data_IF_453106142639
#
_entry.id   IF_453106142639
#
_cell.length_a   1.000
_cell.length_b   1.000
_cell.length_c   1.000
_cell.angle_alpha   90.00
_cell.angle_beta   90.00
_cell.angle_gamma   90.00
#
_symmetry.space_group_name_H-M   'P 1'
#
loop_
_entity.id
_entity.type
_entity.pdbx_description
1 polymer ?
#
# COMPACT_ATOMS: atom_id res chain seq x y z
N UNK A 1 -71.83 -20.31 27.21
CA UNK A 1 -73.03 -20.33 28.21
C UNK A 1 -73.11 -18.65 28.34
N UNK A 2 -74.18 -18.61 27.97
CA UNK A 2 -75.29 -17.01 27.82
C UNK A 2 -73.88 -15.73 27.13
N UNK A 3 -74.36 -15.71 25.40
CA UNK A 3 -75.62 -15.57 25.05
C UNK A 3 -75.91 -13.51 25.44
N UNK A 4 -75.66 -12.71 24.49
CA UNK A 4 -76.94 -12.10 23.22
C UNK A 4 -76.45 -11.29 22.37
N UNK A 5 -76.18 -11.03 20.83
CA UNK A 5 -77.39 -11.44 20.62
C UNK A 5 -77.35 -9.81 20.21
N UNK A 6 -77.09 -8.97 19.15
CA UNK A 6 -77.76 -8.76 17.67
C UNK A 6 -77.91 -7.10 17.55
N UNK A 7 -77.71 -6.39 16.81
CA UNK A 7 -77.65 -6.72 15.05
C UNK A 7 -77.22 -5.89 14.28
N UNK A 8 -77.05 -5.69 13.21
CA UNK A 8 -77.66 -4.94 11.83
C UNK A 8 -77.56 -3.72 11.56
N UNK A 9 -77.16 -3.07 10.47
CA UNK A 9 -77.30 -3.53 9.37
C UNK A 9 -76.24 -2.40 8.05
N UNK A 10 -76.09 -3.02 6.60
CA UNK A 10 -75.52 -2.70 5.87
C UNK A 10 -76.85 -1.74 5.02
N UNK A 11 -75.94 -0.80 4.30
CA UNK A 11 -75.99 -0.85 2.63
C UNK A 11 -75.29 0.99 2.44
N UNK A 12 -74.83 1.11 1.30
CA UNK A 12 -74.58 1.17 -0.36
C UNK A 12 -75.39 2.98 -0.06
N UNK A 13 -74.83 3.29 -1.53
CA UNK A 13 -74.10 3.75 -2.57
C UNK A 13 -74.08 4.88 -3.14
N UNK A 14 -73.16 5.58 -3.30
CA UNK A 14 -73.20 5.96 -4.82
C UNK A 14 -72.84 7.66 -5.33
N UNK A 15 -71.53 8.08 -6.10
CA UNK A 15 -71.10 8.58 -6.88
C UNK A 15 -71.04 10.12 -6.72
N UNK A 16 -69.91 10.72 -6.44
CA UNK A 16 -69.82 12.25 -6.74
C UNK A 16 -68.44 12.95 -7.74
N UNK A 17 -68.58 12.68 -8.99
CA UNK A 17 -67.56 13.36 -9.29
C UNK A 17 -66.63 14.70 -9.43
N UNK A 18 -65.35 14.88 -9.55
CA UNK A 18 -64.93 15.86 -10.06
C UNK A 18 -63.67 16.76 -9.42
N UNK A 19 -62.18 15.99 -9.64
CA UNK A 19 -61.39 17.26 -9.72
C UNK A 19 -60.79 18.24 -8.98
N UNK A 20 -59.83 17.72 -8.58
CA UNK A 20 -57.85 18.50 -8.54
C UNK A 20 -56.85 17.65 -7.87
N UNK A 21 -55.88 18.23 -8.54
CA UNK A 21 -54.29 17.31 -8.11
C UNK A 21 -53.77 17.50 -7.12
N UNK A 22 -52.80 16.75 -7.02
CA UNK A 22 -51.70 16.61 -6.28
C UNK A 22 -51.69 15.72 -4.78
N UNK A 23 -51.12 14.48 -4.78
CA UNK A 23 -50.19 14.45 -2.98
C UNK A 23 -49.02 14.14 -3.85
N UNK A 24 -48.18 14.04 -3.24
CA UNK A 24 -46.79 13.10 -2.24
C UNK A 24 -46.91 11.73 -2.96
N UNK A 25 -45.57 11.27 -3.21
CA UNK A 25 -45.06 10.22 -3.18
C UNK A 25 -44.10 10.13 -3.22
N UNK A 26 -43.49 9.58 -1.57
CA UNK A 26 -41.91 8.72 -1.19
C UNK A 26 -42.37 7.63 -2.46
N UNK A 27 -40.86 7.54 -2.17
CA UNK A 27 -40.85 6.17 -3.17
C UNK A 27 -39.35 5.74 -3.71
N UNK A 28 -38.76 5.13 -2.55
CA UNK A 28 -37.58 4.65 -2.33
C UNK A 28 -36.99 3.56 -3.17
N UNK A 29 -36.25 3.47 -4.51
CA UNK A 29 -35.52 2.43 -5.10
C UNK A 29 -34.22 2.56 -5.31
N UNK A 30 -33.43 1.84 -4.03
CA UNK A 30 -32.13 2.15 -4.02
C UNK A 30 -31.19 0.85 -4.96
N UNK A 31 -30.49 1.42 -5.56
CA UNK A 31 -29.04 0.43 -5.74
C UNK A 31 -28.82 -1.18 -5.83
N UNK A 32 -29.25 -1.89 -6.72
CA UNK A 32 -28.91 -3.36 -7.32
C UNK A 32 -27.93 -3.19 -8.29
N UNK A 33 -27.95 -2.24 -9.00
CA UNK A 33 -27.31 -2.26 -10.63
C UNK A 33 -25.95 -2.09 -10.41
N UNK A 34 -25.25 -0.97 -9.55
CA UNK A 34 -23.96 -0.42 -9.38
C UNK A 34 -22.93 -1.47 -9.13
N UNK A 35 -23.40 -2.57 -7.79
CA UNK A 35 -22.57 -3.85 -7.66
C UNK A 35 -22.54 -5.05 -8.41
N UNK A 36 -23.39 -5.00 -9.10
CA UNK A 36 -23.73 -6.23 -10.35
C UNK A 36 -22.63 -5.69 -11.42
N UNK A 37 -22.35 -4.91 -11.72
CA UNK A 37 -21.50 -4.29 -12.76
C UNK A 37 -19.68 -3.62 -11.97
N UNK A 38 -19.45 -4.21 -10.67
CA UNK A 38 -18.36 -4.07 -10.13
C UNK A 38 -17.78 -5.44 -10.05
N UNK A 39 -18.58 -6.50 -9.82
CA UNK A 39 -18.74 -7.88 -9.60
C UNK A 39 -18.40 -8.89 -11.02
N UNK A 40 -18.89 -8.15 -12.20
CA UNK A 40 -18.78 -8.75 -13.47
C UNK A 40 -17.46 -8.24 -14.13
N UNK A 41 -17.05 -7.13 -13.94
CA UNK A 41 -15.65 -7.00 -13.97
C UNK A 41 -15.02 -7.42 -13.93
N UNK A 42 -14.89 -7.73 -12.65
CA UNK A 42 -13.75 -8.68 -11.51
C UNK A 42 -13.98 -10.18 -12.41
N UNK A 43 -15.28 -10.56 -12.48
CA UNK A 43 -15.10 -11.51 -13.34
C UNK A 43 -14.22 -12.14 -14.55
N UNK A 44 -14.21 -10.82 -15.67
CA UNK A 44 -14.07 -10.82 -16.70
C UNK A 44 -12.67 -10.73 -16.84
N UNK A 45 -12.06 -10.39 -16.08
CA UNK A 45 -10.31 -10.23 -15.79
C UNK A 45 -9.78 -11.39 -15.06
N UNK A 46 -10.36 -12.14 -14.13
CA UNK A 46 -9.92 -13.48 -13.33
C UNK A 46 -10.06 -14.69 -14.97
N UNK A 47 -10.56 -14.53 -15.80
CA UNK A 47 -10.71 -15.71 -16.86
C UNK A 47 -9.44 -15.20 -17.68
N UNK A 48 -8.75 -14.16 -18.02
CA UNK A 48 -7.48 -14.53 -18.78
C UNK A 48 -6.77 -15.14 -18.30
N UNK A 49 -6.29 -15.50 -16.88
CA UNK A 49 -5.19 -15.64 -16.14
C UNK A 49 -5.18 -17.43 -15.57
N UNK A 50 -5.32 -18.15 -17.01
CA UNK A 50 -4.99 -19.47 -16.78
C UNK A 50 -3.42 -20.03 -16.62
N UNK A 51 -3.49 -20.28 -15.58
CA UNK A 51 -1.68 -21.03 -15.72
C UNK A 51 -1.15 -22.09 -16.09
N UNK A 52 -0.70 -23.05 -16.40
CA UNK A 52 0.17 -24.68 -16.73
C UNK A 52 1.09 -24.99 -15.37
N UNK A 53 0.58 -26.11 -14.87
CA UNK A 53 0.92 -26.33 -13.82
C UNK A 53 2.84 -26.70 -14.20
N UNK A 54 3.86 -26.85 -13.11
CA UNK A 54 4.82 -27.13 -12.92
C UNK A 54 5.23 -28.04 -11.64
N UNK A 55 5.81 -29.35 -11.83
CA UNK A 55 6.26 -30.39 -10.70
C UNK A 55 7.00 -30.19 -9.48
N UNK A 56 6.80 -31.14 -8.53
CA UNK A 56 7.30 -30.30 -7.54
C UNK A 56 8.54 -31.27 -7.44
N UNK A 57 9.64 -30.76 -6.51
CA UNK A 57 10.92 -31.75 -5.93
C UNK A 57 11.28 -31.73 -4.82
N UNK A 58 11.51 -32.77 -3.97
CA UNK A 58 11.55 -32.99 -2.51
C UNK A 58 12.09 -31.86 -1.65
N UNK A 59 12.26 -32.29 -0.43
CA UNK A 59 12.96 -31.56 0.38
C UNK A 59 13.91 -32.48 0.78
N UNK A 60 15.19 -32.29 1.18
CA UNK A 60 16.43 -32.49 2.18
C UNK A 60 16.86 -31.37 3.43
N UNK A 61 16.53 -32.16 4.70
CA UNK A 61 16.63 -32.31 5.56
C UNK A 61 18.28 -32.32 6.19
N UNK A 62 18.75 -30.87 6.75
CA UNK A 62 20.18 -31.57 7.88
C UNK A 62 20.36 -30.10 9.21
N UNK A 63 20.44 -30.40 9.70
CA UNK A 63 20.54 -30.27 11.39
C UNK A 63 21.20 -28.68 11.99
N UNK A 64 20.46 -28.08 12.38
CA UNK A 64 20.92 -26.63 13.61
C UNK A 64 21.67 -27.45 14.26
N UNK A 65 22.97 -26.40 14.87
CA UNK A 65 23.41 -26.06 15.93
C UNK A 65 23.44 -24.31 16.45
N UNK A 66 23.45 -24.62 17.44
CA UNK A 66 22.97 -23.33 18.73
C UNK A 66 24.72 -23.42 18.74
N UNK A 67 24.94 -21.74 19.18
CA UNK A 67 26.08 -21.23 20.24
C UNK A 67 25.18 -20.05 19.87
N UNK A 68 25.55 -19.82 21.78
CA UNK A 68 25.14 -18.83 22.64
C UNK A 68 26.30 -17.93 22.59
N UNK A 69 26.53 -16.23 22.97
CA UNK A 69 27.12 -15.35 22.74
C UNK A 69 27.15 -14.75 24.13
N UNK A 70 27.86 -14.71 24.77
CA UNK A 70 27.38 -13.57 26.03
C UNK A 70 28.36 -12.63 26.19
N UNK A 71 27.41 -11.18 26.54
CA UNK A 71 28.10 -9.69 26.47
C UNK A 71 28.83 -9.85 27.54
N UNK A 72 29.47 -8.64 27.33
CA UNK A 72 30.63 -7.95 28.40
C UNK A 72 30.66 -6.86 27.79
N UNK A 73 30.53 -5.59 28.66
CA UNK A 73 30.69 -4.11 28.56
C UNK A 73 31.90 -3.53 28.29
N UNK A 74 31.45 -2.49 27.72
CA UNK A 74 32.02 -1.14 28.59
C UNK A 74 33.58 -0.83 28.82
N UNK A 75 34.64 0.23 27.89
CA UNK A 75 35.02 1.54 28.62
C UNK A 75 35.88 2.52 28.19
N UNK A 76 35.05 3.65 28.17
CA UNK A 76 36.13 4.90 27.88
C UNK A 76 37.18 4.51 27.84
N UNK A 77 38.51 5.33 26.61
CA UNK A 77 38.94 6.58 27.14
C UNK A 77 40.09 7.26 25.91
N UNK A 78 40.16 8.37 25.99
CA UNK A 78 41.16 9.08 25.62
C UNK A 78 42.43 8.80 25.26
N UNK A 79 43.10 9.26 23.82
CA UNK A 79 44.57 9.28 24.10
C UNK A 79 44.59 10.54 23.00
N UNK A 80 45.15 11.35 23.79
CA UNK A 80 46.35 12.34 23.45
C UNK A 80 46.97 12.72 21.93
N UNK A 81 46.90 14.03 21.68
CA UNK A 81 47.71 14.77 20.61
C UNK A 81 49.35 14.33 21.16
N UNK A 82 49.98 13.90 19.93
CA UNK A 82 51.15 14.35 19.82
C UNK A 82 52.01 14.61 18.45
N UNK A 83 52.27 15.95 17.90
CA UNK A 83 52.90 16.17 17.05
C UNK A 83 54.45 15.91 16.86
N UNK A 84 54.93 15.26 15.76
CA UNK A 84 56.05 15.16 15.24
C UNK A 84 56.05 15.72 14.17
N UNK A 85 57.08 16.01 13.78
CA UNK A 85 57.34 17.19 12.10
C UNK A 85 58.51 16.08 11.84
N UNK A 86 58.73 15.21 10.88
CA UNK A 86 59.77 14.79 10.45
C UNK A 86 59.95 14.58 8.55
N UNK A 87 60.89 15.04 7.80
CA UNK A 87 60.99 15.91 6.51
C UNK A 87 60.53 14.02 5.63
N UNK A 88 59.44 14.15 4.60
CA UNK A 88 60.24 13.96 3.32
C UNK A 88 59.63 12.37 2.60
N UNK A 89 58.44 12.21 2.42
CA UNK A 89 58.36 11.79 0.94
C UNK A 89 57.25 11.88 0.90
N UNK A 90 56.68 12.78 -0.47
CA UNK A 90 55.55 13.42 -1.06
C UNK A 90 54.56 12.15 -1.40
N UNK A 91 54.28 11.36 -0.90
CA UNK A 91 53.00 10.19 -1.07
C UNK A 91 51.75 10.90 -0.71
N UNK A 92 51.12 11.11 -2.17
CA UNK A 92 50.13 12.20 -2.10
C UNK A 92 49.29 10.86 -1.31
N UNK A 93 48.94 10.90 -0.03
CA UNK A 93 47.77 10.65 0.44
C UNK A 93 46.48 10.38 -0.40
N UNK A 94 45.77 10.10 -1.45
CA UNK A 94 44.32 10.57 -1.92
C UNK A 94 43.36 10.31 -0.50
N UNK A 95 43.24 10.88 0.52
CA UNK A 95 41.82 11.25 1.14
C UNK A 95 40.90 9.82 0.58
N UNK A 96 40.88 8.98 0.72
CA UNK A 96 39.60 8.42 0.08
C UNK A 96 38.73 9.28 0.14
N UNK A 97 37.80 9.98 -0.69
CA UNK A 97 37.06 10.88 -0.63
C UNK A 97 35.95 8.98 -0.66
N UNK A 98 34.58 9.88 -0.45
CA UNK A 98 33.54 8.70 0.02
C UNK A 98 33.45 8.27 -1.35
N UNK A 99 33.61 7.19 -1.97
CA UNK A 99 33.33 6.83 -3.20
C UNK A 99 32.06 6.66 -3.42
N UNK A 100 31.30 7.83 -4.43
CA UNK A 100 29.96 8.28 -4.70
C UNK A 100 29.43 6.71 -4.77
N UNK A 101 28.39 6.51 -4.26
CA UNK A 101 27.33 5.36 -4.93
C UNK A 101 26.86 5.55 -5.71
N UNK A 102 26.65 7.00 -6.35
CA UNK A 102 26.44 7.20 -7.24
C UNK A 102 27.50 6.80 -8.97
N UNK A 103 28.18 6.11 -8.44
CA UNK A 103 29.03 5.58 -9.58
C UNK A 103 28.38 4.63 -11.07
N UNK A 104 27.20 4.05 -10.42
CA UNK A 104 26.75 3.89 -11.41
C UNK A 104 26.03 5.05 -12.16
N UNK A 105 25.97 4.84 -14.00
CA UNK A 105 25.16 5.74 -15.28
C UNK A 105 23.60 5.86 -14.79
N UNK A 106 23.68 4.68 -14.06
CA UNK A 106 22.00 4.19 -13.79
C UNK A 106 21.91 4.11 -12.89
N UNK A 107 20.68 5.06 -11.79
CA UNK A 107 19.71 5.12 -10.64
C UNK A 107 18.84 3.96 -10.95
N UNK A 108 18.33 2.92 -10.13
CA UNK A 108 17.36 2.12 -10.17
C UNK A 108 16.30 3.14 -9.95
N UNK A 109 15.32 2.93 -10.56
CA UNK A 109 13.90 3.26 -10.41
C UNK A 109 13.49 2.83 -8.93
N UNK A 110 13.19 3.87 -8.02
CA UNK A 110 12.46 3.65 -6.67
C UNK A 110 11.32 3.20 -6.87
N UNK A 111 10.45 2.31 -6.12
CA UNK A 111 8.87 1.74 -5.81
C UNK A 111 9.10 1.95 -4.44
N UNK A 112 8.13 2.23 -3.79
CA UNK A 112 7.60 2.63 -2.47
C UNK A 112 6.05 1.89 -2.55
N UNK A 113 6.24 0.71 -1.64
CA UNK A 113 4.83 -0.20 -1.61
C UNK A 113 4.28 -0.04 0.09
N UNK A 114 3.00 0.40 0.45
CA UNK A 114 2.41 -0.06 1.48
C UNK A 114 2.74 -0.90 1.94
N UNK A 115 2.14 -1.55 2.84
CA UNK A 115 2.24 -3.16 3.66
C UNK A 115 0.74 -3.77 3.60
N UNK A 116 -0.27 -3.01 4.46
CA UNK A 116 -1.34 -3.31 4.28
C UNK A 116 -2.42 -3.50 2.95
N UNK A 117 -2.99 -3.95 2.83
CA UNK A 117 -3.78 -3.86 1.43
C UNK A 117 -3.07 -3.90 0.17
N UNK A 118 -1.70 -3.86 0.42
CA UNK A 118 -0.97 -4.19 -0.95
C UNK A 118 0.00 -5.91 -0.57
N UNK A 119 0.35 -6.09 0.75
CA UNK A 119 1.25 -6.95 0.76
C UNK A 119 1.15 -8.04 1.80
N UNK A 120 -0.13 -7.21 2.56
CA UNK A 120 -0.61 -8.23 3.75
C UNK A 120 -2.06 -7.83 4.41
N UNK A 121 -2.94 -8.74 4.64
CA UNK A 121 -3.91 -8.16 5.55
C UNK A 121 -4.20 -8.10 7.36
N UNK A 122 -4.55 -7.22 7.72
CA UNK A 122 -4.06 -7.37 9.06
C UNK A 122 -5.59 -7.14 9.63
N UNK A 123 -6.41 -7.67 10.35
CA UNK A 123 -7.37 -7.87 10.77
C UNK A 123 -8.07 -8.32 12.30
N UNK A 124 -8.82 -7.34 12.89
CA UNK A 124 -8.88 -7.65 14.57
C UNK A 124 -9.57 -9.30 14.30
N UNK A 125 -10.91 -8.99 13.90
CA UNK A 125 -11.85 -9.99 14.47
C UNK A 125 -12.04 -11.49 13.26
N UNK A 126 -10.95 -12.11 13.25
CA UNK A 126 -10.55 -13.29 12.32
C UNK A 126 -11.72 -14.32 12.47
N UNK A 127 -12.33 -14.93 11.56
CA UNK A 127 -13.64 -16.32 11.99
C UNK A 127 -12.74 -17.70 12.58
N UNK A 128 -11.64 -17.52 12.79
CA UNK A 128 -10.86 -18.94 12.78
C UNK A 128 -10.86 -19.47 11.60
N UNK A 129 -11.02 -19.58 10.33
CA UNK A 129 -11.11 -20.29 9.53
C UNK A 129 -9.99 -20.72 8.95
N UNK A 130 -8.79 -19.61 9.12
CA UNK A 130 -7.72 -19.59 8.32
C UNK A 130 -6.50 -19.56 9.64
N UNK A 131 -5.33 -19.94 9.51
CA UNK A 131 -4.28 -19.78 10.61
C UNK A 131 -3.47 -18.55 10.03
N UNK A 132 -3.26 -17.27 10.45
CA UNK A 132 -2.63 -16.37 10.24
C UNK A 132 -0.95 -16.47 10.31
N UNK A 133 -0.41 -16.10 9.60
CA UNK A 133 1.30 -16.16 9.68
C UNK A 133 1.85 -15.36 10.75
N UNK A 134 0.84 -14.67 11.29
CA UNK A 134 1.50 -13.59 12.42
C UNK A 134 0.30 -13.10 13.20
N UNK A 135 0.50 -12.80 14.98
CA UNK A 135 -0.39 -12.23 15.91
C UNK A 135 0.02 -10.85 16.12
N UNK A 136 -0.01 -9.67 15.92
CA UNK A 136 0.10 -8.65 16.65
C UNK A 136 -0.85 -7.80 17.33
N UNK A 137 -1.05 -7.34 18.79
CA UNK A 137 -1.60 -6.54 19.09
C UNK A 137 -3.31 -6.84 18.89
N UNK A 138 -3.72 -8.33 19.50
CA UNK A 138 -4.94 -8.65 19.02
C UNK A 138 -5.28 -8.69 17.23
N UNK A 139 -4.03 -8.08 16.56
CA UNK A 139 -4.55 -8.76 15.07
C UNK A 139 -3.75 -9.55 14.54
N UNK A 140 -4.34 -10.54 13.94
CA UNK A 140 -3.87 -11.36 12.86
C UNK A 140 -3.60 -11.21 11.53
N UNK A 141 -2.58 -11.38 11.04
CA UNK A 141 -1.66 -11.04 9.58
C UNK A 141 -1.87 -12.13 8.68
N UNK A 142 -2.27 -11.71 7.81
CA UNK A 142 -2.01 -12.79 6.56
C UNK A 142 -1.44 -12.12 5.80
N UNK A 143 -0.66 -12.68 5.12
CA UNK A 143 0.38 -12.64 4.07
C UNK A 143 -0.58 -12.52 2.48
N UNK A 144 0.14 -11.51 1.55
CA UNK A 144 -0.79 -12.03 0.34
C UNK A 144 -0.25 -12.89 -0.56
N UNK A 145 -0.85 -14.03 -1.08
CA UNK A 145 0.04 -14.97 -1.51
C UNK A 145 0.73 -14.30 -2.65
N UNK A 146 1.93 -15.44 -2.68
CA UNK A 146 2.68 -14.87 -3.54
C UNK A 146 4.02 -13.41 -3.24
N UNK A 147 3.59 -13.07 -2.06
CA UNK A 147 4.34 -11.77 -1.77
C UNK A 147 5.77 -11.87 -2.01
N UNK A 148 6.28 -12.99 -1.18
CA UNK A 148 7.65 -13.64 -1.39
C UNK A 148 8.23 -13.35 -2.53
N UNK A 149 7.80 -14.07 -3.85
CA UNK A 149 8.31 -13.85 -5.02
C UNK A 149 8.18 -12.53 -5.82
N UNK A 150 6.96 -12.07 -5.48
CA UNK A 150 6.69 -10.63 -6.01
C UNK A 150 7.61 -9.49 -5.52
N UNK A 151 7.95 -9.44 -4.00
CA UNK A 151 9.65 -8.80 -3.57
C UNK A 151 10.75 -9.46 -4.01
N UNK A 152 10.74 -10.41 -4.08
CA UNK A 152 12.37 -11.13 -4.90
C UNK A 152 12.35 -10.37 -6.53
N UNK A 153 11.32 -10.29 -6.94
CA UNK A 153 11.25 -9.59 -8.44
C UNK A 153 11.41 -8.34 -8.11
N UNK A 154 10.78 -7.51 -7.24
CA UNK A 154 10.71 -6.35 -6.81
C UNK A 154 12.25 -5.68 -6.54
N UNK A 155 13.00 -6.23 -5.34
CA UNK A 155 14.53 -6.25 -5.16
C UNK A 155 15.55 -6.10 -6.37
N UNK A 156 14.69 -7.11 -7.64
CA UNK A 156 16.03 -7.50 -8.60
C UNK A 156 15.87 -6.55 -9.54
N UNK A 157 14.68 -5.52 -9.72
CA UNK A 157 14.71 -4.47 -10.59
C UNK A 157 14.50 -3.05 -10.24
N UNK A 158 13.82 -3.32 -8.96
CA UNK A 158 13.96 -1.97 -8.14
C UNK A 158 14.83 -1.50 -7.06
N UNK A 159 15.19 -0.35 -6.35
CA UNK A 159 15.07 0.02 -5.14
C UNK A 159 14.16 0.09 -4.55
N UNK A 160 13.57 -0.56 -3.22
CA UNK A 160 12.17 -0.85 -2.67
C UNK A 160 12.20 -0.36 -1.21
N UNK A 161 11.18 0.60 -1.42
CA UNK A 161 10.85 0.94 0.35
C UNK A 161 9.48 0.31 0.75
N UNK A 162 9.34 0.64 2.16
CA UNK A 162 7.99 0.25 2.38
C UNK A 162 7.72 1.40 3.12
N UNK A 163 6.41 2.04 3.18
CA UNK A 163 5.75 2.94 3.83
C UNK A 163 4.86 2.44 4.44
N UNK A 164 3.91 2.09 5.38
CA UNK A 164 2.83 2.05 6.45
C UNK A 164 2.07 3.17 7.13
N UNK A 165 1.58 3.73 6.53
CA UNK A 165 -0.08 4.23 7.25
C UNK A 165 -0.59 3.76 8.68
N UNK A 166 0.04 2.56 9.27
CA UNK A 166 -0.45 1.96 10.16
C UNK A 166 0.57 2.43 11.91
N UNK A 167 -0.38 2.03 12.45
CA UNK A 167 -0.23 2.90 14.06
C UNK A 167 0.96 1.75 14.67
N UNK A 168 0.75 0.22 14.43
CA UNK A 168 0.84 -0.60 15.21
C UNK A 168 2.40 -1.63 14.53
N UNK A 169 3.37 -1.38 15.15
CA UNK A 169 4.38 -2.72 14.73
C UNK A 169 4.98 -3.44 13.55
N UNK A 170 5.53 -2.09 12.88
CA UNK A 170 6.19 -2.27 11.47
C UNK A 170 7.28 -2.77 11.41
N UNK A 171 8.05 -3.18 12.60
CA UNK A 171 9.26 -4.22 12.40
C UNK A 171 8.78 -5.25 12.77
N UNK A 172 7.96 -5.91 13.73
CA UNK A 172 7.00 -6.98 13.50
C UNK A 172 6.31 -7.68 11.86
N UNK A 173 5.56 -6.23 11.32
CA UNK A 173 5.29 -6.50 9.87
C UNK A 173 6.20 -6.99 9.25
N UNK A 174 7.26 -6.23 9.58
CA UNK A 174 8.25 -6.64 8.24
C UNK A 174 8.84 -8.06 8.21
N UNK A 175 9.01 -8.62 9.60
CA UNK A 175 9.15 -9.55 10.44
C UNK A 175 8.76 -11.21 9.66
N UNK A 176 7.45 -10.75 9.84
CA UNK A 176 6.11 -11.47 9.19
C UNK A 176 6.15 -11.40 7.79
N UNK A 177 5.60 -10.77 7.30
CA UNK A 177 5.55 -10.68 5.84
C UNK A 177 6.37 -10.52 4.85
N UNK A 178 7.82 -9.77 5.08
CA UNK A 178 8.96 -9.32 4.52
C UNK A 178 10.17 -10.58 4.67
N UNK A 179 9.85 -10.89 5.86
CA UNK A 179 11.44 -12.13 6.62
C UNK A 179 12.65 -11.66 6.03
N UNK A 180 13.62 -12.18 6.04
CA UNK A 180 14.85 -12.24 5.79
C UNK A 180 14.98 -11.04 4.52
N UNK A 181 14.49 -10.78 3.81
CA UNK A 181 14.45 -10.19 2.82
C UNK A 181 14.18 -8.63 3.20
N UNK A 182 14.06 -8.27 4.19
CA UNK A 182 13.79 -6.64 4.88
C UNK A 182 15.09 -6.31 5.11
N UNK A 183 16.24 -7.17 4.49
CA UNK A 183 17.55 -5.76 5.02
C UNK A 183 17.90 -5.56 3.70
N UNK A 184 17.19 -5.95 2.01
CA UNK A 184 17.58 -5.33 1.17
C UNK A 184 16.37 -4.34 0.67
N UNK A 185 15.63 -3.67 1.99
CA UNK A 185 15.06 -2.45 1.72
C UNK A 185 15.95 -1.20 1.73
N UNK A 186 15.65 -0.33 1.01
CA UNK A 186 16.39 0.80 0.99
C UNK A 186 15.53 1.53 2.23
N UNK A 187 14.48 1.31 2.52
CA UNK A 187 13.92 1.91 4.16
C UNK A 187 12.78 1.55 4.39
N UNK A 188 12.46 1.44 5.92
CA UNK A 188 10.81 0.73 6.26
C UNK A 188 10.51 2.69 6.88
N UNK A 189 9.55 3.25 6.65
CA UNK A 189 8.66 4.25 7.23
C UNK A 189 7.21 3.79 7.93
N UNK A 190 7.44 4.29 8.70
CA UNK A 190 6.02 3.98 9.70
C UNK A 190 4.62 5.69 9.16
N UNK A 191 4.11 5.59 10.47
CA UNK A 191 3.12 6.49 9.87
C UNK A 191 3.92 7.48 10.52
N UNK A 192 4.97 8.19 11.17
CA UNK A 192 5.40 9.03 11.32
C UNK A 192 6.13 9.79 10.28
N UNK A 193 6.17 8.95 9.12
CA UNK A 193 6.58 9.89 8.14
C UNK A 193 5.56 10.31 7.28
N UNK A 194 3.98 9.88 7.78
CA UNK A 194 2.98 10.60 6.93
C UNK A 194 2.95 11.68 7.02
N UNK A 195 2.15 12.76 6.24
CA UNK A 195 1.37 13.84 6.93
C UNK A 195 -0.29 13.96 7.44
N UNK A 196 0.17 13.93 8.86
CA UNK A 196 -1.59 13.62 9.42
C UNK A 196 -2.09 14.89 9.02
N UNK A 197 -3.26 14.40 8.36
CA UNK A 197 -4.38 15.61 8.33
C UNK A 197 -5.58 15.57 9.58
N UNK A 198 -5.79 16.86 9.65
CA UNK A 198 -7.25 17.22 10.60
C UNK A 198 -8.63 16.75 10.10
N UNK A 199 -8.68 15.76 8.98
CA UNK A 199 -9.66 15.09 7.84
C UNK A 199 -9.80 13.40 8.66
N UNK A 200 -10.58 13.19 8.69
CA UNK A 200 -10.87 11.49 8.89
C UNK A 200 -11.28 10.53 7.13
N UNK A 201 -10.96 9.52 7.32
CA UNK A 201 -11.19 8.70 5.93
C UNK A 201 -12.62 8.64 5.71
N UNK A 202 -13.35 9.04 4.66
CA UNK A 202 -14.89 8.56 3.84
C UNK A 202 -15.26 7.22 4.34
N UNK A 203 -14.07 6.35 4.09
CA UNK A 203 -15.06 5.13 4.43
C UNK A 203 -15.37 4.63 5.89
N UNK A 204 -13.87 5.36 6.56
CA UNK A 204 -14.02 4.73 8.01
C UNK A 204 -14.28 6.46 8.80
N UNK A 205 -15.57 6.83 9.60
CA UNK A 205 -15.28 8.16 9.76
C UNK A 205 -14.34 8.69 11.18
N UNK A 206 -13.78 7.45 11.41
CA UNK A 206 -12.81 7.44 13.05
C UNK A 206 -11.41 6.83 13.05
N UNK A 207 -11.09 6.57 11.13
CA UNK A 207 -9.79 6.76 10.81
C UNK A 207 -9.35 7.50 9.90
N UNK A 208 -7.95 8.42 10.63
CA UNK A 208 -7.26 9.68 10.22
C UNK A 208 -7.11 9.64 8.61
N UNK A 209 -7.10 10.32 7.97
CA UNK A 209 -6.38 10.32 6.43
C UNK A 209 -5.33 10.90 6.71
N UNK A 210 -4.04 10.17 6.34
CA UNK A 210 -2.83 10.28 6.18
C UNK A 210 -2.49 10.67 4.56
N UNK A 211 -1.71 11.22 4.86
CA UNK A 211 -1.08 11.49 3.35
C UNK A 211 0.37 11.06 3.10
N UNK A 212 0.85 10.30 1.97
CA UNK A 212 2.06 9.96 1.55
C UNK A 212 2.87 10.64 0.60
N UNK A 213 3.51 11.86 1.24
CA UNK A 213 3.96 12.78 0.27
C UNK A 213 5.19 12.54 0.33
N UNK A 214 6.14 11.81 -1.41
CA UNK A 214 6.82 11.29 -1.53
C UNK A 214 8.06 12.53 -1.63
N UNK A 215 7.62 13.83 -2.10
CA UNK A 215 8.36 14.13 -1.59
C UNK A 215 9.36 14.81 -0.18
N UNK A 216 8.81 14.08 0.52
CA UNK A 216 9.69 13.64 2.17
C UNK A 216 10.37 12.36 2.34
N UNK A 217 10.01 11.89 0.90
CA UNK A 217 11.04 10.56 0.59
C UNK A 217 12.61 10.67 0.12
N UNK A 218 11.86 12.10 -0.99
CA UNK A 218 13.09 12.65 -1.92
C UNK A 218 14.38 13.76 -0.77
N UNK A 219 13.21 14.20 -0.23
CA UNK A 219 14.21 14.82 0.83
C UNK A 219 15.01 14.02 1.79
N UNK A 220 14.72 12.83 2.00
CA UNK A 220 15.22 12.02 2.75
C UNK A 220 16.10 11.46 2.37
N UNK A 221 16.08 10.53 1.49
CA UNK A 221 17.28 10.02 0.68
C UNK A 221 17.26 10.08 -0.75
N UNK A 222 16.37 10.86 -1.68
CA UNK A 222 16.43 11.43 -2.81
C UNK A 222 17.80 12.45 -3.11
N UNK A 223 18.66 12.49 -2.46
CA UNK A 223 19.89 13.45 -2.89
C UNK A 223 21.17 12.72 -1.84
N UNK A 224 22.10 12.02 -2.90
CA UNK A 224 23.45 11.60 -2.55
C UNK A 224 23.82 12.31 -1.51
N UNK A 225 24.28 11.68 -0.71
CA UNK A 225 25.14 12.57 0.53
C UNK A 225 26.72 12.50 0.14
N UNK A 226 27.21 11.81 -0.53
CA UNK A 226 28.52 12.37 -1.06
C UNK A 226 29.32 13.16 -2.14
N UNK A 227 28.11 13.36 -3.00
CA UNK A 227 27.74 14.33 -3.97
C UNK A 227 26.85 15.31 -4.42
N UNK A 228 25.75 15.55 -4.25
CA UNK A 228 24.84 15.72 -4.07
C UNK A 228 23.72 15.89 -5.44
N UNK A 229 24.07 14.80 -5.75
CA UNK A 229 23.24 14.51 -7.33
C UNK A 229 22.48 13.75 -6.81
N UNK A 230 20.95 14.27 -6.98
CA UNK A 230 19.37 13.68 -7.15
C UNK A 230 19.13 12.48 -7.62
N UNK A 231 19.17 11.66 -6.59
CA UNK A 231 18.65 10.04 -6.98
C UNK A 231 17.28 9.77 -7.57
N UNK A 232 16.39 10.46 -7.30
CA UNK A 232 14.85 10.27 -7.07
C UNK A 232 14.10 11.12 -6.73
N UNK A 233 13.29 10.98 -7.98
CA UNK A 233 12.17 12.01 -8.30
C UNK A 233 10.75 11.77 -8.92
N UNK A 234 10.17 12.03 -9.23
CA UNK A 234 8.80 11.55 -9.78
C UNK A 234 8.89 10.80 -11.28
N UNK A 235 10.02 11.46 -11.92
CA UNK A 235 10.61 10.96 -13.27
C UNK A 235 10.44 9.42 -12.70
N UNK A 236 10.80 8.56 -11.93
CA UNK A 236 11.51 7.33 -11.53
C UNK A 236 11.16 6.78 -10.44
N UNK A 237 9.99 7.44 -9.39
CA UNK A 237 9.71 6.94 -8.16
C UNK A 237 8.45 6.29 -8.85
N UNK A 238 7.91 5.46 -7.90
CA UNK A 238 6.40 4.83 -7.96
C UNK A 238 6.25 4.42 -6.89
N UNK A 239 4.66 5.23 -6.36
CA UNK A 239 3.98 4.52 -4.53
C UNK A 239 2.99 3.61 -5.67
N UNK A 240 3.16 2.62 -4.84
CA UNK A 240 1.96 1.34 -4.92
C UNK A 240 1.47 0.95 -3.63
N UNK A 241 0.07 1.86 -3.53
CA UNK A 241 -0.73 1.90 -2.90
C UNK A 241 -2.54 1.26 -2.54
N UNK A 242 -2.92 0.80 -1.67
CA UNK A 242 -4.63 0.22 -1.74
C UNK A 242 -5.74 1.68 -1.73
N UNK A 243 -4.89 2.35 -1.02
CA UNK A 243 -5.75 4.07 -0.77
C UNK A 243 -5.36 5.24 -1.82
N UNK A 244 -6.39 4.96 -3.24
CA UNK A 244 -5.67 6.58 -3.57
C UNK A 244 -6.00 8.05 -3.04
N UNK A 245 -6.64 8.23 -2.15
CA UNK A 245 -6.79 9.07 -1.02
C UNK A 245 -5.04 9.43 -0.06
N UNK A 246 -4.44 8.39 -0.03
CA UNK A 246 -3.11 8.79 0.69
C UNK A 246 -2.10 9.83 -0.33
N UNK A 247 -2.40 9.45 -1.78
CA UNK A 247 -1.34 10.34 -2.56
C UNK A 247 -2.09 11.85 -3.35
N UNK A 248 -3.15 12.35 -2.35
CA UNK A 248 -3.71 13.06 -2.80
C UNK A 248 -2.49 14.58 -3.05
N UNK A 249 -2.01 14.68 -2.34
CA UNK A 249 -0.55 15.55 -2.61
C UNK A 249 0.31 15.21 -3.69
N UNK A 250 0.70 14.23 -3.96
CA UNK A 250 1.83 13.90 -4.83
C UNK A 250 1.37 14.08 -6.23
N UNK A 251 2.40 14.69 -7.24
CA UNK A 251 2.72 14.64 -8.16
C UNK A 251 1.94 13.86 -9.18
N UNK A 252 1.04 14.34 -10.02
CA UNK A 252 0.30 13.15 -10.99
C UNK A 252 1.01 11.83 -11.62
N UNK A 253 0.29 11.18 -11.37
CA UNK A 253 0.79 9.94 -12.32
C UNK A 253 2.53 9.17 -11.65
N UNK A 254 2.56 9.52 -10.09
CA UNK A 254 3.47 8.87 -9.61
C UNK A 254 2.81 7.44 -8.33
N UNK A 255 1.82 7.52 -8.59
CA UNK A 255 1.01 5.96 -7.70
C UNK A 255 0.32 5.66 -8.31
N UNK A 256 0.44 4.20 -8.39
CA UNK A 256 -0.67 2.81 -8.76
C UNK A 256 -1.83 3.09 -7.88
N UNK A 257 -3.06 2.41 -7.89
CA UNK A 257 -3.48 1.84 -6.35
C UNK A 257 -5.16 0.65 -7.16
N UNK A 258 -3.63 -0.83 -6.45
CA UNK A 258 -4.67 -1.90 -6.88
C UNK A 258 -5.56 -2.15 -5.96
N UNK A 259 -6.80 -3.02 -6.01
CA UNK A 259 -7.00 -3.29 -5.44
C UNK A 259 -7.11 -3.91 -3.52
N UNK A 260 -7.31 -3.85 -2.41
CA UNK A 260 -7.08 -4.17 -1.35
C UNK A 260 -7.06 -5.72 -1.84
N UNK A 261 -5.93 -6.64 -0.97
CA UNK A 261 -5.82 -7.57 -1.10
C UNK A 261 -6.87 -8.07 0.33
N UNK A 262 -7.58 -9.10 0.87
CA UNK A 262 -8.21 -9.42 1.96
C UNK A 262 -8.31 -11.12 1.84
N UNK A 263 -7.89 -11.52 3.14
CA UNK A 263 -7.43 -12.83 3.78
C UNK A 263 -8.45 -13.47 3.42
N UNK A 264 -10.01 -13.20 2.79
CA UNK A 264 -10.78 -14.42 2.76
C UNK A 264 -11.13 -14.36 1.41
N UNK A 265 -10.43 -13.72 0.06
CA UNK A 265 -9.98 -14.08 -0.75
C UNK A 265 -9.12 -14.92 -1.11
N UNK A 266 -9.40 -16.24 -1.25
CA UNK A 266 -8.47 -17.57 -1.44
C UNK A 266 -7.95 -17.49 -3.21
N UNK A 267 -9.13 -16.89 -3.82
CA UNK A 267 -8.62 -17.09 -5.09
C UNK A 267 -7.68 -15.52 -5.36
N UNK A 268 -6.92 -14.77 -5.02
CA UNK A 268 -6.21 -13.81 -5.22
C UNK A 268 -5.14 -14.27 -5.31
N UNK A 269 -4.40 -13.75 -7.10
CA UNK A 269 -3.50 -13.70 -7.70
C UNK A 269 -2.86 -12.10 -8.12
N UNK A 270 -3.19 -11.57 -7.71
CA UNK A 270 -2.89 -9.81 -7.95
C UNK A 270 -1.22 -9.62 -7.96
N UNK A 271 -0.32 -10.29 -7.02
CA UNK A 271 0.70 -10.58 -6.82
C UNK A 271 1.75 -11.35 -8.20
N UNK A 272 1.04 -12.13 -8.74
CA UNK A 272 1.69 -13.29 -9.45
C UNK A 272 1.45 -12.76 -10.52
N UNK A 273 1.81 -13.27 -12.07
CA UNK A 273 1.70 -13.37 -13.30
C UNK A 273 0.29 -12.64 -13.63
N UNK A 274 -0.80 -12.08 -12.86
CA UNK A 274 -1.94 -11.42 -13.64
C UNK A 274 -1.37 -9.93 -13.67
N UNK A 275 -2.23 -9.05 -12.91
CA UNK A 275 -2.37 -7.70 -12.86
C UNK A 275 -0.90 -6.86 -12.63
N UNK A 276 -0.24 -6.92 -11.34
CA UNK A 276 0.36 -6.08 -10.67
C UNK A 276 2.03 -6.17 -11.03
N UNK A 277 2.04 -8.02 -11.29
CA UNK A 277 3.81 -8.18 -11.67
C UNK A 277 3.77 -7.71 -13.07
N UNK A 278 2.98 -8.00 -13.74
CA UNK A 278 3.30 -8.10 -15.35
C UNK A 278 3.02 -6.15 -15.74
N UNK A 279 2.59 -5.46 -15.04
CA UNK A 279 2.58 -4.04 -14.76
C UNK A 279 3.83 -3.36 -14.32
N UNK A 280 4.42 -3.89 -13.65
CA UNK A 280 5.53 -4.02 -12.79
C UNK A 280 7.20 -4.66 -13.71
N UNK A 281 7.06 -5.58 -14.23
CA UNK A 281 7.70 -6.08 -15.38
C UNK A 281 7.83 -4.99 -16.24
N UNK A 282 7.01 -4.44 -17.38
CA UNK A 282 6.75 -3.44 -17.75
C UNK A 282 7.38 -2.14 -17.71
N UNK A 283 7.06 -1.68 -16.52
CA UNK A 283 7.99 -0.69 -15.64
C UNK A 283 8.84 -0.94 -15.37
N UNK A 284 9.62 -1.87 -15.51
CA UNK A 284 11.30 -2.20 -15.49
C UNK A 284 11.75 -1.57 -16.45
N UNK A 285 11.36 -1.64 -17.82
CA UNK A 285 11.93 -1.38 -19.01
C UNK A 285 11.72 -0.06 -18.81
N UNK A 286 10.84 0.77 -18.64
CA UNK A 286 10.65 2.30 -19.15
C UNK A 286 11.38 3.16 -18.80
N UNK A 287 11.83 4.04 -19.17
CA UNK A 287 12.99 5.13 -18.35
C UNK A 287 11.94 5.92 -17.62
N UNK A 288 10.80 6.93 -17.60
CA UNK A 288 10.30 7.59 -17.56
C UNK A 288 8.50 6.90 -16.64
N UNK A 289 8.59 6.65 -15.09
CA UNK A 289 7.59 6.42 -14.19
C UNK A 289 6.46 6.98 -14.61
N UNK A 290 6.40 8.44 -14.41
CA UNK A 290 5.30 9.19 -14.29
C UNK A 290 4.75 9.39 -15.41
N UNK A 291 5.18 8.92 -16.98
CA UNK A 291 5.01 9.06 -18.47
C UNK A 291 4.32 7.66 -18.17
N UNK A 292 4.57 6.79 -18.12
CA UNK A 292 4.46 5.48 -18.08
C UNK A 292 2.75 5.17 -17.32
N UNK A 293 2.86 5.57 -16.14
CA UNK A 293 1.68 5.86 -15.59
C UNK A 293 0.35 6.31 -16.18
N UNK A 294 0.83 7.43 -16.52
CA UNK A 294 -0.09 8.24 -17.28
C UNK A 294 -1.03 7.55 -18.49
N UNK A 295 0.08 6.90 -19.15
CA UNK A 295 -0.68 5.54 -20.41
C UNK A 295 -0.88 4.47 -19.94
N UNK A 296 -1.08 4.01 -18.68
CA UNK A 296 -1.25 2.59 -18.59
C UNK A 296 -1.95 2.37 -16.91
N UNK A 297 -2.74 3.48 -16.57
CA UNK A 297 -3.32 3.17 -15.21
C UNK A 297 -3.87 1.85 -15.01
N UNK A 298 -3.87 1.69 -14.03
CA UNK A 298 -4.01 0.44 -13.48
C UNK A 298 -4.48 0.23 -11.64
N UNK A 299 -5.82 -0.62 -11.36
CA UNK A 299 -6.12 -0.19 -10.83
C UNK A 299 -7.93 0.61 -9.73
N UNK A 300 -7.81 1.30 -9.25
CA UNK A 300 -8.32 2.15 -8.44
C UNK A 300 -8.17 3.64 -9.23
N UNK A 301 -8.83 4.51 -10.01
CA UNK A 301 -8.87 5.82 -10.06
C UNK A 301 -8.26 6.50 -9.09
N UNK A 302 -6.60 7.12 -9.40
CA UNK A 302 -6.37 8.53 -8.57
C UNK A 302 -7.76 9.51 -8.62
N UNK A 303 -7.83 10.18 -7.35
CA UNK A 303 -8.63 11.13 -7.11
C UNK A 303 -8.46 12.57 -7.91
N UNK A 304 -9.45 12.88 -8.72
CA UNK A 304 -9.35 14.36 -9.36
C UNK A 304 -10.50 14.89 -9.32
N UNK A 305 -10.91 16.10 -9.63
CA UNK A 305 -11.69 16.80 -9.77
C UNK A 305 -13.14 16.11 -10.34
N UNK A 306 -13.02 14.99 -11.14
CA UNK A 306 -14.38 14.40 -11.44
C UNK A 306 -14.78 13.24 -10.20
N UNK A 307 -13.77 13.05 -9.13
CA UNK A 307 -14.36 12.11 -8.17
C UNK A 307 -15.93 12.64 -7.52
N UNK A 308 -16.82 11.49 -7.35
CA UNK A 308 -17.74 12.21 -6.58
C UNK A 308 -17.78 13.09 -5.12
N UNK A 309 -16.90 12.21 -4.02
CA UNK A 309 -16.04 13.46 -3.32
C UNK A 309 -15.56 14.24 -3.54
N UNK A 310 -15.08 14.81 -4.74
CA UNK A 310 -14.90 16.03 -5.32
C UNK A 310 -14.33 16.98 -3.78
N UNK A 311 -15.68 17.93 -3.66
CA UNK A 311 -15.90 18.66 -2.56
C UNK A 311 -14.95 18.36 -1.26
N UNK A 312 -14.86 17.02 -0.92
CA UNK A 312 -13.99 17.08 0.35
C UNK A 312 -12.63 17.11 0.27
N UNK A 313 -11.86 16.12 -0.94
CA UNK A 313 -10.70 16.29 -1.35
C UNK A 313 -9.87 17.40 -2.00
N UNK A 314 -10.55 18.26 -2.60
CA UNK A 314 -9.98 19.69 -2.88
C UNK A 314 -10.35 20.21 -1.47
N UNK A 315 -10.46 20.43 -0.36
CA UNK A 315 -10.24 20.91 0.98
C UNK A 315 -8.92 20.54 1.55
N UNK A 316 -9.15 19.09 1.46
CA UNK A 316 -7.41 18.24 1.69
C UNK A 316 -6.53 19.01 1.44
N UNK A 317 -7.07 18.85 -0.54
CA UNK A 317 -5.70 19.46 -1.00
C UNK A 317 -5.18 20.98 -0.72
N UNK A 318 -6.27 21.85 -0.59
CA UNK A 318 -5.55 23.07 -0.59
C UNK A 318 -5.00 23.67 0.78
N UNK A 319 -5.45 22.90 1.52
CA UNK A 319 -4.37 23.25 3.57
C UNK A 319 -3.36 22.20 2.89
N UNK A 320 -2.95 21.25 2.40
CA UNK A 320 -1.83 20.18 2.12
C UNK A 320 -0.54 20.04 0.97
N UNK A 321 -0.98 20.65 -0.06
CA UNK A 321 -0.35 20.75 -1.13
C UNK A 321 0.63 21.82 -1.37
#
# INVERSE_FOLDING_TARGET
RVLTIEDSEQRNDENGEADQDVPREEGVVGNAKTTRNKKRKVEQQKKSCKYQKAEKIDDVSVPRKKQEFVGETSLSSSVLVHNNVAQGVASLVTRDLPRCTCQSLITRKLVVLDLKGILADVVEDYNGQLIPDGKISGRSVFKRPFVASFLEFCFERFEVGIWSSGDVGLDFMNYVVIGKRAKNLLFCFDQHMCTPTRFNTLEKSTEPLFLKDLRKVWERIGTCVSCGKVKYDESNTLLVDDSPHKALCNPPHTGIFPFPYQYTDRNDSALTACELMQYMERLAEVDNVQKFVAENPIGQAAINDKHESWQFYSQVIEEYK
#
